data_IF_916536594535
#
_entry.id   IF_916536594535
#
_cell.length_a   1.000
_cell.length_b   1.000
_cell.length_c   1.000
_cell.angle_alpha   90.00
_cell.angle_beta   90.00
_cell.angle_gamma   90.00
#
_symmetry.space_group_name_H-M   'P 1'
#
loop_
_entity.id
_entity.type
_entity.pdbx_description
1 polymer ?
#
# COMPACT_ATOMS: atom_id res chain seq x y z
N UNK A 1 -14.99 7.99 7.61
CA UNK A 1 -14.32 7.40 6.77
C UNK A 1 -14.71 7.85 5.14
N UNK A 2 -14.19 8.27 4.34
CA UNK A 2 -14.49 7.53 3.08
C UNK A 2 -13.10 7.20 2.12
N UNK A 3 -13.96 6.39 1.32
CA UNK A 3 -13.21 5.89 0.45
C UNK A 3 -13.15 6.16 -1.09
N UNK A 4 -11.81 6.55 -1.64
CA UNK A 4 -11.74 7.01 -3.03
C UNK A 4 -10.76 6.07 -3.90
N UNK A 5 -11.25 5.61 -4.55
CA UNK A 5 -10.13 4.93 -5.57
C UNK A 5 -9.44 6.40 -6.47
N UNK A 6 -8.29 5.73 -5.95
CA UNK A 6 -6.92 6.46 -6.19
C UNK A 6 -6.32 7.08 -7.82
N UNK A 7 -6.44 8.72 -8.16
CA UNK A 7 -6.41 9.14 -9.40
C UNK A 7 -5.45 9.99 -9.27
N UNK A 8 -4.80 10.48 -10.29
CA UNK A 8 -3.87 11.58 -9.96
C UNK A 8 -4.09 13.04 -9.70
N UNK A 9 -5.68 13.40 -8.98
CA UNK A 9 -5.84 14.14 -8.35
C UNK A 9 -5.48 13.91 -6.53
N UNK A 10 -4.73 13.11 -6.09
CA UNK A 10 -4.53 12.64 -4.78
C UNK A 10 -3.00 12.73 -4.69
N UNK A 11 -2.67 12.66 -5.65
CA UNK A 11 -0.96 12.80 -5.60
C UNK A 11 -0.79 13.44 -5.02
N UNK A 12 -0.66 14.53 -4.86
CA UNK A 12 -0.31 15.96 -3.64
C UNK A 12 0.32 15.35 -2.43
N UNK A 13 -1.22 14.90 -1.69
CA UNK A 13 -1.64 14.54 -0.49
C UNK A 13 -0.91 13.17 -0.33
N UNK A 14 -0.97 12.45 -1.34
CA UNK A 14 -0.08 11.29 -1.47
C UNK A 14 0.88 11.12 -1.38
N UNK A 15 1.65 12.14 -1.74
CA UNK A 15 3.04 11.98 -1.74
C UNK A 15 3.67 12.82 -0.21
N UNK A 16 2.83 13.56 -0.32
CA UNK A 16 3.15 14.14 1.66
C UNK A 16 2.94 13.17 2.97
N UNK A 17 1.96 12.39 2.62
CA UNK A 17 1.47 11.14 3.64
C UNK A 17 2.97 10.01 3.60
N UNK A 18 2.85 9.72 1.99
CA UNK A 18 3.97 8.72 2.01
C UNK A 18 5.11 9.18 2.63
N UNK A 19 5.76 10.39 2.44
CA UNK A 19 7.50 10.96 2.82
C UNK A 19 7.47 10.82 3.99
N UNK A 20 6.14 11.30 4.84
CA UNK A 20 6.10 11.45 6.44
C UNK A 20 6.16 10.02 7.00
N UNK A 21 5.19 9.14 6.16
CA UNK A 21 5.17 7.86 7.33
C UNK A 21 6.28 6.84 6.99
N UNK A 22 6.93 7.02 6.23
CA UNK A 22 8.61 6.23 5.24
C UNK A 22 9.54 6.60 6.23
N UNK A 23 9.52 8.10 6.18
CA UNK A 23 10.68 9.07 7.01
C UNK A 23 10.76 8.14 8.18
N UNK A 24 9.91 7.93 8.86
CA UNK A 24 9.72 7.67 10.22
C UNK A 24 9.72 6.26 10.66
N UNK A 25 10.76 6.29 11.56
CA UNK A 25 10.95 4.02 11.93
C UNK A 25 9.70 3.64 11.57
N UNK A 26 10.04 2.36 11.20
CA UNK A 26 11.58 1.69 11.49
C UNK A 26 11.88 1.27 10.11
N UNK A 27 11.21 2.52 9.17
CA UNK A 27 12.10 2.72 7.85
C UNK A 27 13.01 3.73 7.41
N UNK A 28 12.71 4.92 8.07
CA UNK A 28 13.87 5.82 7.86
C UNK A 28 14.52 6.08 6.98
N UNK A 29 13.62 6.63 5.74
CA UNK A 29 13.94 6.33 4.52
C UNK A 29 13.85 8.06 4.75
N UNK A 30 14.65 8.37 3.42
CA UNK A 30 14.78 9.69 2.76
C UNK A 30 14.33 10.65 1.63
N UNK A 31 12.83 10.23 1.72
CA UNK A 31 11.80 10.44 0.85
C UNK A 31 11.93 12.20 0.70
N UNK A 32 11.48 12.44 -0.42
CA UNK A 32 11.04 14.08 -0.47
C UNK A 32 10.23 14.28 -1.14
N UNK A 33 8.93 15.69 -1.07
CA UNK A 33 7.69 15.24 -1.96
C UNK A 33 7.95 15.14 -3.24
N UNK A 34 8.94 15.72 -4.46
CA UNK A 34 9.67 15.51 -5.27
C UNK A 34 9.52 13.72 -5.84
N UNK A 35 10.53 13.07 -4.73
CA UNK A 35 10.38 11.96 -5.44
C UNK A 35 9.71 10.82 -4.76
N UNK A 36 9.10 11.16 -4.24
CA UNK A 36 7.61 10.72 -3.03
C UNK A 36 6.59 10.63 -4.42
N UNK A 37 6.48 11.77 -5.07
CA UNK A 37 5.87 12.15 -6.45
C UNK A 37 6.00 11.30 -7.57
N UNK A 38 7.09 11.31 -7.96
CA UNK A 38 7.77 10.33 -8.60
C UNK A 38 7.36 8.79 -8.62
N UNK A 39 7.90 8.24 -7.60
CA UNK A 39 7.27 6.96 -7.27
C UNK A 39 5.78 6.76 -7.95
N UNK A 40 4.87 7.61 -6.97
CA UNK A 40 3.26 7.08 -6.91
C UNK A 40 2.96 7.64 -8.17
N UNK A 41 3.51 8.68 -9.13
CA UNK A 41 2.95 8.62 -10.22
C UNK A 41 3.13 7.50 -11.14
N UNK A 42 4.40 6.93 -11.54
CA UNK A 42 4.74 5.45 -11.40
C UNK A 42 3.68 4.66 -11.33
N UNK A 43 3.44 4.56 -9.82
CA UNK A 43 2.38 3.06 -9.58
C UNK A 43 1.17 3.77 -10.40
N UNK A 44 0.72 5.09 -10.36
CA UNK A 44 -0.78 5.20 -10.52
C UNK A 44 -1.07 5.25 -12.01
N UNK A 45 0.15 5.06 -13.00
CA UNK A 45 0.33 5.05 -14.50
C UNK A 45 0.53 3.72 -14.89
N UNK A 46 0.80 2.92 -13.71
CA UNK A 46 0.98 1.39 -14.71
C UNK A 46 0.08 0.81 -14.61
N UNK A 47 0.06 -0.24 -16.12
CA UNK A 47 -1.53 -1.19 -16.10
C UNK A 47 -1.44 -1.50 -15.40
N UNK A 48 -2.57 -1.89 -15.11
CA UNK A 48 -3.18 -2.83 -14.13
C UNK A 48 -3.50 -2.24 -12.20
N UNK A 49 -2.80 -1.04 -12.43
CA UNK A 49 -2.75 -0.18 -11.08
C UNK A 49 -4.16 -0.34 -11.05
N UNK A 50 -4.23 -0.41 -8.81
CA UNK A 50 -5.69 -0.18 -8.76
C UNK A 50 -5.28 0.13 -6.97
N UNK A 51 -5.74 1.42 -6.40
CA UNK A 51 -5.45 1.64 -5.34
C UNK A 51 -6.79 2.20 -4.11
N UNK A 52 -6.88 2.62 -3.34
CA UNK A 52 -7.48 3.52 -2.33
C UNK A 52 -6.65 4.77 -1.29
N UNK A 53 -7.66 5.50 -1.22
CA UNK A 53 -7.01 6.62 -0.14
C UNK A 53 -8.17 6.94 0.58
N UNK A 54 -7.89 7.13 1.84
CA UNK A 54 -9.49 6.94 2.83
C UNK A 54 -8.70 8.50 3.40
N UNK A 55 -9.70 9.45 3.76
CA UNK A 55 -10.18 10.69 4.11
C UNK A 55 -10.60 10.35 5.71
N UNK A 56 -10.38 11.52 6.42
CA UNK A 56 -10.96 11.57 7.95
C UNK A 56 -11.22 12.59 7.80
N UNK A 57 -11.92 13.57 8.70
CA UNK A 57 -12.15 15.28 8.75
C UNK A 57 -11.22 15.48 7.59
N UNK A 58 -11.96 15.45 6.53
CA UNK A 58 -11.33 16.35 4.85
C UNK A 58 -10.22 15.99 4.72
N UNK A 59 -9.29 15.18 5.33
CA UNK A 59 -7.95 14.89 5.46
C UNK A 59 -7.94 13.68 4.61
N UNK A 60 -6.88 13.39 3.86
CA UNK A 60 -6.28 12.07 3.41
C UNK A 60 -5.25 11.75 4.81
N UNK A 61 -5.51 10.63 4.58
CA UNK A 61 -5.11 9.80 6.23
C UNK A 61 -4.82 8.19 5.87
N UNK A 62 -4.78 7.81 4.39
CA UNK A 62 -4.10 6.89 4.44
C UNK A 62 -4.46 6.37 3.05
N UNK A 63 -3.44 5.35 2.88
CA UNK A 63 -3.31 5.31 1.25
C UNK A 63 -3.00 3.75 1.29
N UNK A 64 -3.21 2.41 -0.07
CA UNK A 64 -2.91 1.44 -0.20
C UNK A 64 -3.26 1.25 -1.89
N UNK A 65 -2.10 1.10 -2.36
CA UNK A 65 -1.93 0.76 -3.65
C UNK A 65 -1.03 -0.09 -4.41
N UNK A 66 -1.17 -0.64 -5.49
CA UNK A 66 -0.36 -1.86 -6.46
C UNK A 66 -1.07 -2.05 -7.39
N UNK A 67 -0.49 -3.18 -8.13
CA UNK A 67 -1.08 -3.74 -9.19
C UNK A 67 -1.21 -4.87 -9.13
N UNK A 68 -2.00 -5.40 -10.80
CA UNK A 68 -2.62 -6.57 -10.87
C UNK A 68 -2.25 -7.44 -12.11
N UNK A 69 -1.41 -8.71 -12.17
CA UNK A 69 -0.83 -9.35 -13.09
C UNK A 69 -1.86 -10.58 -13.35
N UNK A 70 -2.02 -11.30 -14.16
CA UNK A 70 -2.52 -12.20 -15.10
C UNK A 70 -1.80 -13.26 -14.98
N UNK A 71 -1.77 -14.87 -14.13
CA UNK A 71 -1.10 -15.50 -13.96
C UNK A 71 -2.32 -16.99 -14.67
N UNK A 72 -1.23 -18.41 -15.01
CA UNK A 72 -2.08 -19.10 -15.55
C UNK A 72 -3.11 -19.45 -15.15
N UNK A 73 -3.50 -19.33 -13.40
CA UNK A 73 -4.61 -19.81 -12.68
C UNK A 73 -5.57 -19.13 -11.97
N UNK A 74 -5.35 -17.40 -12.54
CA UNK A 74 -6.04 -16.62 -11.97
C UNK A 74 -5.30 -14.97 -12.16
N UNK A 75 -6.23 -13.74 -11.75
CA UNK A 75 -5.34 -12.66 -11.35
C UNK A 75 -4.93 -12.77 -9.93
N UNK A 76 -3.45 -12.04 -9.94
CA UNK A 76 -2.57 -11.86 -8.44
C UNK A 76 -2.64 -10.81 -8.29
N UNK A 77 -2.49 -9.64 -7.57
CA UNK A 77 -2.58 -8.50 -6.80
C UNK A 77 -1.30 -8.21 -5.72
N UNK A 78 -0.45 -7.46 -6.78
CA UNK A 78 0.75 -6.93 -5.77
C UNK A 78 0.80 -5.89 -5.20
N UNK A 79 0.21 -6.00 -3.51
CA UNK A 79 0.07 -4.42 -3.06
C UNK A 79 1.87 -3.62 -3.00
N UNK A 80 1.78 -2.87 -3.29
CA UNK A 80 3.72 -2.10 -3.22
C UNK A 80 3.41 -0.80 -2.02
N UNK A 81 2.72 -0.53 -1.74
CA UNK A 81 2.62 0.67 -0.60
C UNK A 81 1.05 0.64 0.32
N UNK A 82 1.84 0.56 1.52
CA UNK A 82 0.65 0.69 2.36
C UNK A 82 0.64 1.68 3.35
N UNK A 83 -0.18 2.88 3.72
CA UNK A 83 0.81 3.76 4.87
C UNK A 83 -0.72 4.21 4.84
N UNK A 84 -0.71 4.78 6.47
CA UNK A 84 -1.44 5.18 7.59
C UNK A 84 -0.93 6.53 7.77
N UNK A 85 -1.91 7.94 8.53
CA UNK A 85 -1.33 8.69 8.84
C UNK A 85 -1.04 8.68 10.45
N UNK A 86 0.46 9.10 11.10
CA UNK A 86 0.96 8.58 12.14
C UNK A 86 -0.05 9.12 13.18
N UNK A 87 -0.95 10.19 13.22
CA UNK A 87 -1.60 11.04 13.64
C UNK A 87 -2.97 11.22 13.36
N UNK A 88 -3.95 10.70 13.97
CA UNK A 88 -4.11 10.23 14.72
C UNK A 88 -3.88 8.66 15.34
N UNK A 89 -2.83 8.42 16.25
CA UNK A 89 -3.05 6.74 16.58
C UNK A 89 -4.37 6.02 17.13
N UNK A 90 -4.60 4.82 16.35
CA UNK A 90 -5.53 3.68 17.29
C UNK A 90 -6.71 4.22 17.15
N UNK A 91 -6.64 4.76 15.69
CA UNK A 91 -8.54 5.24 15.28
C UNK A 91 -8.85 4.37 14.11
N UNK A 92 -8.16 2.63 14.12
CA UNK A 92 -8.74 2.01 13.38
C UNK A 92 -8.68 2.32 11.79
N UNK A 93 -7.99 3.05 11.19
CA UNK A 93 -8.44 3.39 9.57
C UNK A 93 -6.98 2.52 8.92
N UNK A 94 -6.10 2.22 9.34
CA UNK A 94 -5.33 1.07 8.43
C UNK A 94 -6.15 -0.48 8.53
N UNK A 95 -6.85 -0.86 9.90
CA UNK A 95 -7.76 -2.03 9.49
C UNK A 95 -9.05 -1.56 8.44
N UNK A 96 -9.36 -0.44 8.97
CA UNK A 96 -10.72 -0.39 7.64
C UNK A 96 -10.27 0.01 6.43
N UNK A 97 -9.10 0.91 6.01
CA UNK A 97 -8.67 0.82 4.49
C UNK A 97 -8.35 -0.26 4.45
N UNK A 98 -7.54 -1.20 4.90
CA UNK A 98 -7.18 -2.76 4.39
C UNK A 98 -8.42 -3.41 3.78
N UNK A 99 -9.48 -3.52 4.68
CA UNK A 99 -10.61 -4.30 5.13
C UNK A 99 -11.44 -3.81 3.54
N UNK A 100 -11.93 -2.58 3.37
CA UNK A 100 -12.54 -2.06 2.02
C UNK A 100 -11.81 -2.26 0.98
N UNK A 101 -10.06 -2.37 0.80
CA UNK A 101 -9.32 -2.96 0.01
C UNK A 101 -9.98 -4.48 -0.45
N UNK A 102 -9.68 -5.09 0.27
CA UNK A 102 -9.50 -6.47 0.51
C UNK A 102 -11.20 -6.70 -0.81
N UNK A 103 -12.53 -5.98 0.51
CA UNK A 103 -13.11 -6.52 -0.33
C UNK A 103 -13.64 -6.06 -1.51
N UNK A 104 -12.74 -4.88 -2.33
CA UNK A 104 -12.69 -4.57 -3.76
C UNK A 104 -11.66 -5.06 -4.80
N UNK A 105 -10.68 -5.81 -4.36
CA UNK A 105 -10.24 -6.97 -4.97
C UNK A 105 -10.89 -7.74 -4.88
N UNK A 106 -11.17 -8.82 -4.02
CA UNK A 106 -12.67 -9.72 -3.98
C UNK A 106 -13.62 -9.40 -5.25
N UNK A 107 -14.24 -8.14 -5.09
CA UNK A 107 -15.48 -7.85 -6.64
C UNK A 107 -14.58 -7.94 -7.71
N UNK A 108 -13.37 -7.63 -7.69
CA UNK A 108 -12.71 -7.80 -9.46
C UNK A 108 -12.09 -9.04 -9.91
N UNK A 109 -12.55 -9.94 -8.97
CA UNK A 109 -11.76 -11.33 -9.28
C UNK A 109 -10.63 -11.72 -8.64
N UNK A 110 -9.86 -11.12 -8.29
CA UNK A 110 -8.48 -10.99 -7.60
C UNK A 110 -8.69 -12.10 -7.02
N UNK A 111 -7.63 -13.49 -7.03
CA UNK A 111 -7.25 -14.56 -7.03
C UNK A 111 -6.72 -14.67 -5.37
N UNK A 112 -5.45 -13.99 -5.32
CA UNK A 112 -4.66 -13.71 -4.45
C UNK A 112 -3.80 -12.61 -4.33
N UNK A 113 -3.15 -11.48 -3.39
CA UNK A 113 -2.75 -10.81 -3.13
C UNK A 113 -1.18 -11.49 -2.32
N UNK A 114 -0.52 -10.63 -2.95
CA UNK A 114 0.87 -10.82 -2.47
C UNK A 114 1.90 -9.25 -2.36
N UNK A 115 2.72 -9.43 -1.30
CA UNK A 115 3.52 -8.05 -0.69
C UNK A 115 4.94 -8.67 -0.56
N UNK A 116 5.98 -7.35 -0.33
CA UNK A 116 7.35 -7.42 -0.22
C UNK A 116 7.20 -6.74 1.00
N UNK A 117 7.52 -7.59 2.62
CA UNK A 117 7.94 -6.27 3.62
C UNK A 117 9.16 -6.55 4.39
N UNK A 118 9.13 -5.73 5.67
CA UNK A 118 10.64 -5.87 5.92
C UNK A 118 10.57 -6.99 7.34
N UNK A 119 11.54 -7.72 7.83
CA UNK A 119 11.48 -8.60 8.83
C UNK A 119 11.28 -7.54 10.08
N UNK A 120 9.82 -8.21 10.48
CA UNK A 120 9.54 -7.79 11.98
C UNK A 120 8.09 -7.56 12.47
N UNK A 121 8.08 -7.63 13.91
CA UNK A 121 6.50 -7.58 14.25
C UNK A 121 6.37 -6.35 13.61
N UNK A 122 6.61 -5.02 13.52
CA UNK A 122 5.81 -4.12 13.13
C UNK A 122 5.92 -3.84 11.46
N UNK A 123 6.29 -4.63 10.78
CA UNK A 123 6.09 -4.89 9.71
C UNK A 123 5.29 -6.18 9.00
N UNK A 124 6.19 -7.19 8.96
CA UNK A 124 5.64 -8.66 8.52
C UNK A 124 4.62 -9.01 9.50
N UNK A 125 4.90 -7.89 10.69
CA UNK A 125 3.53 -9.31 11.97
C UNK A 125 2.69 -8.55 11.36
N UNK A 126 2.42 -6.87 10.82
CA UNK A 126 1.11 -6.67 10.72
C UNK A 126 0.38 -7.27 9.85
N UNK A 127 1.07 -8.04 9.09
CA UNK A 127 0.24 -8.93 7.09
C UNK A 127 -0.33 -9.97 8.10
N UNK A 128 1.05 -10.55 9.29
CA UNK A 128 0.39 -11.97 9.61
C UNK A 128 -0.83 -11.95 10.94
N UNK A 129 -1.19 -10.74 11.22
CA UNK A 129 -2.68 -10.66 12.00
C UNK A 129 -3.73 -10.75 11.07
N UNK A 130 -3.50 -10.03 9.69
CA UNK A 130 -4.29 -9.80 8.56
C UNK A 130 -4.90 -11.09 7.89
N UNK A 131 -4.15 -12.34 7.93
CA UNK A 131 -4.41 -13.48 7.43
C UNK A 131 -3.06 -13.71 5.98
N UNK A 132 -2.61 -13.13 6.27
CA UNK A 132 -0.91 -13.15 5.35
C UNK A 132 -0.12 -14.26 5.89
N UNK A 133 0.52 -15.10 4.93
CA UNK A 133 1.55 -15.87 5.13
C UNK A 133 2.71 -15.67 4.75
N UNK A 134 4.38 -16.18 4.95
CA UNK A 134 5.17 -15.83 4.75
C UNK A 134 5.20 -17.29 3.47
N UNK A 135 5.47 -16.54 2.55
CA UNK A 135 6.31 -17.47 1.11
C UNK A 135 7.32 -18.18 1.14
N UNK A 136 7.57 -19.29 1.81
CA UNK A 136 8.78 -19.58 2.58
C UNK A 136 9.95 -19.99 1.10
N UNK A 137 9.30 -21.06 -0.19
CA UNK A 137 9.85 -21.12 -1.01
C UNK A 137 10.46 -19.80 -1.73
N UNK A 138 9.90 -19.15 -1.76
CA UNK A 138 10.51 -17.74 -2.57
C UNK A 138 11.77 -16.93 -1.43
N UNK A 139 12.38 -15.99 -2.57
CA UNK A 139 13.16 -15.28 -2.31
C UNK A 139 13.20 -13.87 -2.85
N UNK A 140 13.38 -12.70 -1.89
CA UNK A 140 14.02 -11.76 -2.45
C UNK A 140 15.36 -11.74 -2.95
N UNK A 141 15.78 -11.32 -3.99
CA UNK A 141 16.91 -10.72 -4.71
C UNK A 141 17.33 -9.44 -5.42
N UNK A 142 18.61 -9.24 -4.70
CA UNK A 142 18.93 -8.04 -5.29
C UNK A 142 20.09 -7.57 -5.52
N UNK A 143 20.41 -7.31 -6.88
CA UNK A 143 22.25 -6.56 -7.49
C UNK A 143 22.02 -5.38 -7.54
N UNK A 144 23.52 -4.49 -6.72
CA UNK A 144 23.83 -3.51 -7.30
C UNK A 144 24.56 -3.49 -9.05
N UNK A 145 23.81 -2.08 -9.72
CA UNK A 145 24.32 -2.08 -10.76
C UNK A 145 25.37 -0.74 -11.06
#
# INVERSE_FOLDING_TARGET
MEFYEVTMKHLNEMAALYADAFNAPPWNDKWTVKTAKKRLHQMIHCKGAFGLVVYQNERLSGLIIGGEEQFYDGVMFTIKEFCVDRKPRGQGIGTSLFTEFEKRLKEKGIREMILFTSRGDSTEGIYHHRGFHSIDNMVMMGKEL
#
